data_IF_679910120184
#
_entry.id   IF_679910120184
#
_cell.length_a   1.000
_cell.length_b   1.000
_cell.length_c   1.000
_cell.angle_alpha   90.00
_cell.angle_beta   90.00
_cell.angle_gamma   90.00
#
_symmetry.space_group_name_H-M   'P 1'
#
loop_
_entity.id
_entity.type
_entity.pdbx_description
1 polymer ?
#
# COMPACT_ATOMS: atom_id res chain seq x y z
N UNK A 1 11.06 -20.10 19.39
CA UNK A 1 11.04 -19.02 18.47
C UNK A 1 9.97 -18.30 17.62
N UNK A 2 9.70 -16.84 17.22
CA UNK A 2 8.61 -16.60 16.53
C UNK A 2 8.88 -16.42 15.12
N UNK A 3 8.19 -16.93 14.49
CA UNK A 3 8.09 -17.29 12.63
C UNK A 3 6.68 -16.12 11.91
N UNK A 4 7.51 -15.09 10.94
CA UNK A 4 6.40 -14.69 10.06
C UNK A 4 5.95 -15.23 9.04
N UNK A 5 4.74 -15.68 9.39
CA UNK A 5 3.57 -16.03 8.40
C UNK A 5 2.38 -15.57 8.45
N UNK A 6 1.30 -16.32 7.25
CA UNK A 6 -0.08 -15.84 6.87
C UNK A 6 -0.62 -15.96 8.57
N UNK A 7 -0.47 -17.31 9.35
CA UNK A 7 -1.02 -17.23 10.79
C UNK A 7 -1.04 -15.88 11.28
N UNK A 8 0.76 -15.87 11.79
CA UNK A 8 0.84 -15.05 12.69
C UNK A 8 0.63 -13.26 12.51
N UNK A 9 0.52 -13.12 11.46
CA UNK A 9 0.07 -11.67 10.47
C UNK A 9 -1.68 -11.56 11.13
N UNK A 10 -2.05 -13.06 10.32
CA UNK A 10 -4.24 -12.63 10.92
C UNK A 10 -4.09 -12.56 12.23
N UNK A 11 -3.17 -13.51 13.37
CA UNK A 11 -3.76 -13.24 14.44
C UNK A 11 -3.18 -12.29 15.53
N UNK A 12 -1.85 -11.52 14.63
CA UNK A 12 -2.08 -10.15 15.16
C UNK A 12 -3.29 -8.98 15.17
N UNK A 13 -3.61 -9.10 13.97
CA UNK A 13 -4.51 -8.14 13.05
C UNK A 13 -5.74 -8.07 13.90
N UNK A 14 -5.99 -9.92 13.93
CA UNK A 14 -7.47 -10.29 14.81
C UNK A 14 -7.51 -9.52 16.11
N UNK A 15 -6.25 -10.14 16.98
CA UNK A 15 -6.17 -9.52 18.46
C UNK A 15 -6.44 -7.94 18.63
N UNK A 16 -6.37 -7.45 17.26
CA UNK A 16 -6.34 -5.90 17.77
C UNK A 16 -7.24 -5.41 16.79
N UNK A 17 -8.86 -6.49 16.54
CA UNK A 17 -10.19 -6.00 15.78
C UNK A 17 -10.65 -4.94 15.96
N UNK A 18 -11.50 -3.83 15.58
CA UNK A 18 -12.09 -3.26 15.88
C UNK A 18 -13.60 -3.53 17.26
N UNK A 19 -14.02 -4.34 16.40
CA UNK A 19 -15.12 -4.64 17.32
C UNK A 19 -15.23 -6.41 17.85
N UNK A 20 -16.20 -6.87 18.89
CA UNK A 20 -16.44 -7.77 18.68
C UNK A 20 -17.16 -8.90 17.54
N UNK A 21 -17.90 -8.24 16.86
CA UNK A 21 -18.28 -8.44 15.54
C UNK A 21 -17.55 -8.69 14.19
N UNK A 22 -16.16 -8.36 14.55
CA UNK A 22 -15.09 -8.88 13.87
C UNK A 22 -14.55 -9.94 14.11
N UNK A 23 -15.27 -11.33 13.05
CA UNK A 23 -15.07 -12.32 13.38
C UNK A 23 -13.70 -13.00 12.42
N UNK A 24 -12.67 -13.77 12.99
CA UNK A 24 -11.53 -14.31 12.19
C UNK A 24 -11.83 -14.63 10.92
N UNK A 25 -12.75 -15.25 10.41
CA UNK A 25 -13.41 -15.64 9.48
C UNK A 25 -13.25 -14.75 8.50
N UNK A 26 -14.05 -13.79 8.74
CA UNK A 26 -14.18 -12.52 7.95
C UNK A 26 -13.09 -11.82 7.45
N UNK A 27 -11.95 -11.65 8.85
CA UNK A 27 -10.82 -11.29 8.55
C UNK A 27 -9.67 -11.58 7.51
N UNK A 28 -9.82 -13.05 7.85
CA UNK A 28 -9.39 -14.15 6.85
C UNK A 28 -9.92 -14.33 5.61
N UNK A 29 -11.21 -14.65 5.58
CA UNK A 29 -11.79 -13.98 4.09
C UNK A 29 -11.15 -12.78 3.38
N UNK A 30 -10.81 -11.46 3.99
CA UNK A 30 -11.39 -10.13 3.21
C UNK A 30 -9.89 -10.05 3.18
N UNK A 31 -8.45 -10.84 3.65
CA UNK A 31 -6.98 -10.63 3.21
C UNK A 31 -7.06 -11.00 2.14
N UNK A 32 -7.95 -12.41 1.80
CA UNK A 32 -7.54 -14.12 0.36
C UNK A 32 -7.91 -12.93 -0.42
N UNK A 33 -8.78 -11.89 -0.06
CA UNK A 33 -10.02 -11.35 -1.71
C UNK A 33 -9.48 -10.43 -1.98
N UNK A 34 -7.88 -10.00 -1.51
CA UNK A 34 -7.25 -9.27 -1.92
C UNK A 34 -6.07 -9.81 -2.85
N UNK A 35 -6.18 -10.94 -2.93
CA UNK A 35 -5.52 -11.58 -4.01
C UNK A 35 -5.92 -11.82 -5.10
N UNK A 36 -7.67 -13.06 -4.70
CA UNK A 36 -8.19 -13.22 -5.67
C UNK A 36 -9.95 -12.75 -5.49
N UNK A 37 -10.66 -11.70 -5.83
CA UNK A 37 -11.99 -11.22 -5.53
C UNK A 37 -13.02 -12.41 -5.46
N UNK A 38 -12.40 -13.86 -6.13
CA UNK A 38 -13.21 -14.27 -6.28
C UNK A 38 -13.15 -15.88 -5.14
N UNK A 39 -12.35 -15.35 -4.10
CA UNK A 39 -11.86 -16.52 -3.57
C UNK A 39 -12.00 -16.15 -2.33
N UNK A 40 -13.35 -16.32 -1.84
CA UNK A 40 -13.75 -15.75 -0.86
C UNK A 40 -14.24 -16.63 0.47
N UNK A 41 -13.50 -16.52 1.45
CA UNK A 41 -13.86 -17.28 2.85
C UNK A 41 -13.72 -16.31 3.93
N UNK A 42 -15.08 -15.56 3.28
CA UNK A 42 -15.17 -14.85 4.74
C UNK A 42 -16.28 -15.47 5.51
N UNK A 43 -17.09 -16.46 4.94
CA UNK A 43 -17.86 -17.44 6.24
C UNK A 43 -17.43 -18.66 6.40
N UNK A 44 -16.19 -19.03 6.06
CA UNK A 44 -15.42 -20.42 6.59
C UNK A 44 -14.53 -20.45 7.74
N UNK A 45 -16.01 -20.48 8.52
CA UNK A 45 -14.85 -20.45 10.07
C UNK A 45 -14.02 -21.49 10.23
N UNK A 46 -14.05 -22.86 9.43
CA UNK A 46 -13.06 -24.14 9.72
C UNK A 46 -11.79 -23.54 9.00
N UNK A 47 -12.15 -23.23 7.84
CA UNK A 47 -10.62 -22.85 7.02
C UNK A 47 -9.77 -21.43 8.03
N UNK A 48 -10.54 -20.73 8.17
CA UNK A 48 -9.94 -19.41 8.82
C UNK A 48 -9.27 -20.11 10.40
N UNK A 49 -9.73 -20.67 10.99
CA UNK A 49 -9.39 -21.33 12.22
C UNK A 49 -8.14 -22.32 12.40
N UNK A 50 -8.17 -22.98 11.10
CA UNK A 50 -7.06 -23.56 10.59
C UNK A 50 -6.28 -23.23 10.02
N UNK A 51 -6.39 -22.01 9.58
CA UNK A 51 -4.93 -21.47 8.62
C UNK A 51 -4.42 -20.25 9.88
N UNK A 52 -5.40 -19.50 10.71
CA UNK A 52 -5.10 -18.62 11.63
C UNK A 52 -4.05 -19.80 12.73
N UNK A 53 -4.38 -20.64 13.51
CA UNK A 53 -3.52 -22.00 13.82
C UNK A 53 -1.85 -22.18 13.31
N UNK A 54 -1.54 -22.05 11.84
CA UNK A 54 -0.76 -22.78 10.93
C UNK A 54 -0.97 -24.45 10.68
N UNK A 55 -1.92 -24.70 10.70
CA UNK A 55 -2.87 -25.89 10.59
C UNK A 55 -2.84 -26.11 8.78
N UNK A 56 -3.02 -25.26 8.44
CA UNK A 56 -3.60 -25.30 7.03
C UNK A 56 -2.72 -24.29 6.09
N UNK A 57 -2.15 -25.01 4.76
CA UNK A 57 -1.58 -23.46 3.76
C UNK A 57 -2.19 -23.25 3.23
N UNK A 58 -2.32 -22.01 2.39
CA UNK A 58 -2.71 -21.33 1.44
C UNK A 58 -2.55 -22.02 0.25
N UNK A 59 -3.55 -22.22 -0.85
CA UNK A 59 -4.12 -23.11 -1.60
C UNK A 59 -2.93 -22.32 -2.91
N UNK A 60 -2.57 -23.42 -3.64
CA UNK A 60 -1.78 -22.97 -4.91
C UNK A 60 -2.02 -22.15 -5.78
N UNK A 61 -3.37 -22.37 -5.57
CA UNK A 61 -4.10 -21.49 -7.14
C UNK A 61 -4.41 -19.97 -6.59
N UNK A 62 -4.42 -19.81 -5.24
CA UNK A 62 -4.16 -18.87 -4.25
C UNK A 62 -2.19 -17.90 -4.63
N UNK A 63 -1.91 -18.63 -4.60
CA UNK A 63 -0.06 -18.71 -4.52
C UNK A 63 0.22 -18.56 -5.83
N UNK A 64 0.00 -18.90 -7.14
CA UNK A 64 -0.15 -18.50 -8.43
C UNK A 64 -0.74 -17.22 -8.48
N UNK A 65 -1.66 -16.69 -8.13
CA UNK A 65 -2.16 -15.42 -8.47
C UNK A 65 -1.66 -14.68 -7.35
N UNK A 66 -1.07 -14.23 -6.57
CA UNK A 66 -0.24 -13.77 -5.66
C UNK A 66 0.98 -13.10 -6.33
N UNK A 67 1.42 -13.95 -7.30
CA UNK A 67 2.82 -13.66 -7.97
C UNK A 67 2.40 -12.79 -9.24
N UNK A 68 1.20 -12.51 -9.37
CA UNK A 68 0.26 -11.80 -10.63
C UNK A 68 -0.17 -10.30 -10.28
N UNK A 69 -0.24 -10.43 -8.55
CA UNK A 69 -1.26 -9.04 -8.33
C UNK A 69 0.16 -7.98 -8.34
N UNK A 70 -0.46 -6.97 -8.74
CA UNK A 70 -0.08 -5.28 -8.11
C UNK A 70 -0.07 -5.69 -6.79
N UNK A 71 1.12 -5.15 -6.03
CA UNK A 71 0.92 -4.53 -4.86
C UNK A 71 0.55 -3.45 -4.55
N UNK A 72 0.48 -2.87 -5.54
CA UNK A 72 -0.14 -1.41 -5.34
C UNK A 72 -2.08 -1.89 -4.72
N UNK A 73 -2.55 -2.76 -6.01
CA UNK A 73 -3.57 -3.06 -5.47
C UNK A 73 -3.90 -4.12 -4.28
N UNK A 74 -3.11 -4.17 -3.74
CA UNK A 74 -3.48 -5.76 -2.45
C UNK A 74 -3.19 -4.22 -1.03
N UNK A 75 -2.34 -3.20 -1.62
CA UNK A 75 -2.37 -2.12 -0.34
C UNK A 75 -3.53 -1.66 -0.38
N UNK A 76 -4.18 -0.81 -1.63
CA UNK A 76 -5.14 -0.27 -1.66
C UNK A 76 -6.87 -1.22 -0.91
N UNK A 77 -6.59 -2.56 -1.18
CA UNK A 77 -7.29 -3.55 -0.81
C UNK A 77 -7.39 -3.66 0.68
N UNK A 78 -5.93 -3.65 1.37
CA UNK A 78 -5.75 -3.32 2.70
C UNK A 78 -6.39 -2.20 3.08
N UNK A 79 -5.83 -1.10 2.54
CA UNK A 79 -6.72 0.05 3.46
C UNK A 79 -7.98 0.22 3.02
N UNK A 80 -8.87 -0.25 2.30
CA UNK A 80 -10.11 0.01 2.38
C UNK A 80 -10.68 -0.81 3.11
N UNK A 81 -10.30 -2.00 3.51
CA UNK A 81 -11.38 -3.45 3.81
C UNK A 81 -10.93 -3.98 4.89
N UNK A 82 -8.95 -4.15 5.03
CA UNK A 82 -8.78 -4.75 6.17
C UNK A 82 -7.94 -3.75 7.52
N UNK A 83 -7.47 -2.71 6.96
CA UNK A 83 -7.25 -1.51 8.36
C UNK A 83 -8.83 -1.06 9.00
N UNK A 84 -9.66 -0.53 8.25
CA UNK A 84 -11.28 -0.54 9.09
C UNK A 84 -11.63 -1.39 9.93
N UNK A 85 -11.03 -2.87 9.78
CA UNK A 85 -11.44 -3.92 10.79
C UNK A 85 -10.52 -3.90 11.96
N UNK A 86 -9.74 -3.08 12.41
CA UNK A 86 -8.47 -3.13 13.17
C UNK A 86 -9.25 -1.91 14.34
N UNK A 87 -9.01 -2.00 15.77
CA UNK A 87 -9.51 -0.65 16.23
C UNK A 87 -8.22 0.21 16.14
N UNK A 88 -8.30 1.35 15.90
CA UNK A 88 -7.75 2.63 15.22
C UNK A 88 -7.14 2.86 16.22
N UNK A 89 -6.87 2.83 17.89
CA UNK A 89 -6.25 2.85 19.02
C UNK A 89 -5.09 1.82 18.84
N UNK A 90 -5.15 0.58 18.23
CA UNK A 90 -4.21 -0.65 18.36
C UNK A 90 -3.51 -0.92 17.03
N UNK A 91 -4.07 0.07 15.67
CA UNK A 91 -2.79 0.16 14.50
C UNK A 91 -1.52 0.14 14.89
N UNK A 92 -1.14 1.30 15.44
CA UNK A 92 0.38 0.81 16.01
C UNK A 92 0.60 -0.05 17.03
N UNK A 93 0.07 -0.85 17.37
CA UNK A 93 0.18 -1.81 17.93
C UNK A 93 0.04 -3.50 17.02
N UNK A 94 -0.44 -3.77 16.62
CA UNK A 94 -0.21 -4.20 15.51
C UNK A 94 1.18 -3.88 14.37
N UNK A 95 1.28 -2.52 14.11
CA UNK A 95 2.28 -2.67 13.62
C UNK A 95 3.95 -3.19 14.05
N UNK A 96 4.00 -2.65 15.83
CA UNK A 96 5.14 -3.25 16.31
C UNK A 96 5.22 -4.37 16.76
N UNK A 97 3.86 -5.03 17.17
CA UNK A 97 4.25 -6.95 17.14
C UNK A 97 4.48 -7.78 16.14
N UNK A 98 4.16 -7.10 15.01
CA UNK A 98 4.31 -7.74 13.65
C UNK A 98 6.05 -7.76 13.32
N UNK A 99 6.36 -6.28 13.43
CA UNK A 99 7.90 -5.98 13.44
C UNK A 99 9.02 -6.59 14.54
N UNK A 100 8.12 -6.87 15.30
CA UNK A 100 8.89 -7.65 16.83
C UNK A 100 8.67 -9.31 15.84
N UNK A 101 7.92 -9.76 15.72
CA UNK A 101 7.84 -10.99 14.73
C UNK A 101 8.53 -11.23 14.48
N UNK A 102 8.40 -10.20 13.25
CA UNK A 102 9.83 -10.15 12.02
C UNK A 102 11.20 -10.24 12.09
N UNK A 103 11.38 -8.95 13.53
CA UNK A 103 12.59 -8.99 14.03
C UNK A 103 13.51 -11.07 14.60
N UNK A 104 12.90 -11.33 15.31
CA UNK A 104 12.47 -12.47 16.00
C UNK A 104 12.63 -13.54 15.51
N UNK A 105 12.65 -13.14 14.19
CA UNK A 105 12.63 -14.73 12.52
C UNK A 105 14.06 -15.03 12.28
N UNK A 106 14.94 -15.33 12.91
CA UNK A 106 15.61 -15.86 12.19
C UNK A 106 15.85 -16.63 10.91
N UNK A 107 14.79 -17.72 10.57
CA UNK A 107 14.93 -18.20 9.18
C UNK A 107 14.85 -16.69 8.35
N UNK A 108 14.63 -15.86 8.01
CA UNK A 108 14.49 -14.58 6.90
C UNK A 108 15.89 -13.49 7.66
N UNK A 109 16.32 -13.87 6.63
CA UNK A 109 17.81 -13.03 6.56
C UNK A 109 17.45 -11.27 6.23
N UNK A 110 18.36 -10.50 7.16
CA UNK A 110 18.64 -9.53 7.32
C UNK A 110 18.30 -8.53 5.70
N UNK A 111 18.95 -8.83 4.78
CA UNK A 111 19.35 -8.14 3.50
C UNK A 111 17.85 -8.65 2.49
N UNK A 112 16.77 -9.61 3.12
CA UNK A 112 15.78 -10.01 2.37
C UNK A 112 14.65 -8.71 1.56
N UNK A 113 14.86 -8.94 0.66
CA UNK A 113 13.56 -8.10 0.28
C UNK A 113 12.21 -8.14 0.89
N UNK A 114 11.29 -7.79 1.81
CA UNK A 114 10.04 -7.80 1.52
C UNK A 114 9.08 -6.24 1.19
N UNK A 115 9.68 -5.62 1.26
CA UNK A 115 8.83 -4.32 0.24
C UNK A 115 8.69 -4.89 -1.02
N UNK A 116 7.62 -5.36 -1.34
CA UNK A 116 7.97 -5.66 -3.20
C UNK A 116 7.72 -4.21 -3.84
N UNK A 117 7.09 -3.57 -3.35
CA UNK A 117 6.99 -1.89 -4.25
C UNK A 117 8.00 -0.89 -4.14
N UNK A 118 8.32 -0.90 -2.86
CA UNK A 118 9.68 -0.16 -2.04
C UNK A 118 10.73 -0.55 -2.50
N UNK A 119 11.44 -2.07 -2.48
CA UNK A 119 12.21 -2.92 -2.44
C UNK A 119 13.05 -2.77 -1.19
N UNK A 120 12.87 -2.48 0.22
CA UNK A 120 13.04 -2.60 1.54
C UNK A 120 13.46 -3.95 1.93
N UNK A 121 14.46 -3.68 2.48
CA UNK A 121 15.19 -4.97 2.97
C UNK A 121 14.32 -5.14 4.61
N UNK A 122 14.38 -7.04 5.13
CA UNK A 122 14.04 -6.81 6.65
C UNK A 122 14.59 -6.01 7.60
N UNK A 123 16.39 -5.67 7.59
CA UNK A 123 16.83 -4.66 7.87
C UNK A 123 16.37 -3.45 8.05
N UNK A 124 16.14 -2.88 7.04
CA UNK A 124 15.35 -1.36 6.91
C UNK A 124 14.03 -1.67 7.61
N UNK A 125 13.46 -2.13 7.18
CA UNK A 125 11.90 -2.18 8.11
C UNK A 125 11.89 -2.13 9.54
N UNK A 126 12.47 -3.04 10.04
CA UNK A 126 12.61 -3.48 11.51
C UNK A 126 13.07 -1.97 12.04
N UNK A 127 14.22 -1.20 11.41
CA UNK A 127 14.81 -0.12 11.86
C UNK A 127 14.02 1.17 11.71
N UNK A 128 12.79 0.92 10.95
CA UNK A 128 11.87 2.24 10.26
C UNK A 128 10.50 2.64 11.67
N UNK A 129 10.52 3.91 11.81
CA UNK A 129 9.64 4.93 12.51
C UNK A 129 8.41 5.44 12.37
N UNK A 130 8.34 5.65 10.75
CA UNK A 130 7.01 5.39 10.75
C UNK A 130 6.54 5.27 9.29
N UNK A 131 5.89 4.42 9.65
CA UNK A 131 4.65 3.50 8.44
C UNK A 131 3.31 4.18 8.21
N UNK A 132 3.39 3.30 6.63
CA UNK A 132 1.49 3.49 6.82
C UNK A 132 1.32 2.49 6.71
N UNK A 133 0.32 2.30 7.60
CA UNK A 133 -0.28 1.01 7.77
C UNK A 133 -0.60 -0.20 7.10
N UNK A 134 -1.09 0.22 5.76
CA UNK A 134 -1.82 -0.35 4.47
C UNK A 134 -0.61 -1.28 3.90
N UNK A 135 -0.05 -0.32 3.81
CA UNK A 135 1.69 -0.71 3.06
C UNK A 135 2.31 -1.80 3.96
N UNK A 136 2.80 -1.41 5.11
CA UNK A 136 3.32 -2.51 5.57
C UNK A 136 3.38 -3.73 5.80
N UNK A 137 1.53 -3.42 6.47
CA UNK A 137 1.00 -4.79 6.40
C UNK A 137 0.59 -6.13 4.90
N UNK A 138 0.22 -5.17 3.84
CA UNK A 138 0.17 -5.50 2.85
C UNK A 138 1.29 -6.06 2.52
N UNK A 139 2.43 -5.45 2.40
CA UNK A 139 3.78 -6.27 1.81
C UNK A 139 4.24 -7.73 2.65
N UNK A 140 3.93 -7.34 4.16
CA UNK A 140 4.11 -8.61 4.96
C UNK A 140 2.90 -9.32 4.50
N UNK A 141 2.20 -9.12 4.55
CA UNK A 141 1.13 -10.11 3.96
C UNK A 141 1.22 -10.83 2.60
N UNK A 142 1.37 -10.58 1.55
CA UNK A 142 2.29 -11.17 0.44
C UNK A 142 3.56 -11.48 0.85
N UNK A 143 4.56 -11.04 1.04
CA UNK A 143 5.87 -12.01 1.61
C UNK A 143 5.24 -13.31 2.36
N UNK A 144 4.62 -13.26 3.26
CA UNK A 144 4.23 -14.83 3.93
C UNK A 144 3.31 -15.60 3.17
N UNK A 145 2.50 -15.20 2.21
CA UNK A 145 1.75 -15.95 1.34
C UNK A 145 2.87 -16.58 0.26
N UNK A 146 3.90 -15.74 -0.34
CA UNK A 146 4.72 -15.98 -1.26
C UNK A 146 5.66 -16.94 -1.23
N UNK A 147 6.63 -16.56 0.15
CA UNK A 147 7.34 -17.29 0.69
C UNK A 147 7.67 -18.24 1.88
N UNK A 148 6.23 -18.15 2.60
CA UNK A 148 6.31 -18.87 3.91
C UNK A 148 5.43 -20.05 3.39
N UNK A 149 5.90 -21.16 3.96
CA UNK A 149 4.70 -22.39 4.05
C UNK A 149 3.68 -22.36 5.75
N UNK A 150 2.50 -21.87 5.57
CA UNK A 150 1.85 -21.88 7.11
C UNK A 150 1.81 -22.84 7.84
N UNK A 151 1.36 -24.21 6.85
CA UNK A 151 1.38 -25.08 7.34
C UNK A 151 2.61 -26.12 8.01
N UNK A 152 2.25 -26.44 9.57
CA UNK A 152 3.30 -26.91 10.49
C UNK A 152 4.24 -25.97 10.98
N UNK A 153 3.77 -24.80 11.21
CA UNK A 153 3.96 -23.75 12.09
C UNK A 153 3.03 -23.73 13.44
N UNK A 154 2.66 -24.65 13.84
CA UNK A 154 1.31 -24.71 15.03
C UNK A 154 2.14 -24.32 16.32
N UNK A 155 3.23 -24.61 16.42
CA UNK A 155 4.21 -24.05 17.91
C UNK A 155 4.76 -22.49 18.23
N UNK A 156 5.69 -22.56 16.77
CA UNK A 156 5.47 -20.72 16.74
C UNK A 156 4.27 -19.93 16.63
N UNK A 157 3.50 -20.12 15.84
CA UNK A 157 1.83 -19.03 15.93
C UNK A 157 1.41 -19.20 17.50
N UNK A 158 1.34 -20.03 18.40
CA UNK A 158 0.81 -20.66 19.36
C UNK A 158 1.95 -19.29 20.40
N UNK A 159 2.86 -18.91 20.28
CA UNK A 159 3.55 -17.65 20.46
C UNK A 159 3.47 -16.59 20.57
N UNK A 160 2.17 -16.30 19.42
CA UNK A 160 1.72 -14.87 19.61
C UNK A 160 0.57 -15.27 20.15
N UNK A 161 0.59 -14.85 21.37
CA UNK A 161 -1.00 -15.38 21.99
C UNK A 161 -1.27 -13.02 21.85
N UNK A 162 -2.52 -13.34 22.39
CA UNK A 162 -3.03 -11.62 22.95
C UNK A 162 -2.51 -10.88 23.59
N UNK A 163 -1.79 -11.54 24.91
CA UNK A 163 -0.92 -10.84 26.04
C UNK A 163 0.50 -10.42 25.39
N UNK A 164 0.70 -10.91 24.58
CA UNK A 164 2.15 -11.03 23.55
C UNK A 164 1.78 -9.70 22.81
N UNK A 165 0.94 -9.49 21.85
CA UNK A 165 0.26 -8.47 21.38
C UNK A 165 0.17 -7.23 22.16
N UNK A 166 -0.62 -7.30 23.11
CA UNK A 166 -1.10 -6.28 24.01
C UNK A 166 0.03 -5.52 25.14
N UNK A 167 1.25 -6.50 25.01
CA UNK A 167 2.12 -5.79 25.85
C UNK A 167 3.56 -4.85 24.93
N UNK A 168 3.01 -4.35 23.84
CA UNK A 168 2.80 -3.61 23.10
C UNK A 168 2.87 -2.09 23.19
N UNK A 169 1.47 -2.16 24.07
CA UNK A 169 1.09 -0.71 24.36
C UNK A 169 2.25 0.11 24.81
N UNK A 170 3.24 -0.12 26.10
CA UNK A 170 4.34 0.51 26.39
C UNK A 170 5.28 1.17 24.97
N UNK A 171 5.24 1.17 24.09
CA UNK A 171 6.06 1.33 23.00
C UNK A 171 5.71 1.90 21.39
N UNK A 172 3.89 2.24 21.83
CA UNK A 172 3.43 2.99 21.18
C UNK A 172 3.49 4.44 20.30
N UNK A 173 4.71 4.95 21.17
CA UNK A 173 5.22 6.50 20.87
C UNK A 173 6.26 6.17 20.33
N UNK A 174 6.85 4.87 20.08
CA UNK A 174 8.07 4.80 19.36
C UNK A 174 8.38 4.84 17.51
N UNK A 175 6.92 4.83 17.53
CA UNK A 175 6.62 4.86 15.89
C UNK A 175 5.53 5.90 15.46
N UNK A 176 5.66 6.26 14.35
CA UNK A 176 4.57 7.02 13.80
C UNK A 176 3.73 6.78 12.55
N UNK A 177 2.45 7.06 12.75
CA UNK A 177 1.50 6.50 11.71
C UNK A 177 1.35 7.59 10.04
N UNK A 178 1.84 7.68 8.96
CA UNK A 178 1.87 8.35 8.40
C UNK A 178 0.08 8.02 7.87
N UNK A 179 -0.83 9.64 7.45
CA UNK A 179 -1.83 9.72 7.48
C UNK A 179 -1.38 9.48 5.66
N UNK A 180 -2.15 8.85 4.83
CA UNK A 180 -2.85 8.92 3.82
C UNK A 180 -3.45 9.80 3.58
N UNK A 181 -3.07 11.66 3.77
CA UNK A 181 -3.92 11.88 2.83
C UNK A 181 -4.58 11.09 1.13
N UNK A 182 -5.40 10.47 1.07
CA UNK A 182 -6.23 10.43 0.11
C UNK A 182 -5.76 10.73 -1.44
N UNK A 183 -4.62 10.30 -2.22
CA UNK A 183 -3.97 10.88 -2.97
C UNK A 183 -5.47 11.32 -4.10
N UNK A 184 -6.11 12.12 -3.72
CA UNK A 184 -6.73 13.23 -4.49
C UNK A 184 -5.96 13.53 -5.49
N UNK A 185 -5.72 13.00 -6.72
CA UNK A 185 -5.13 13.56 -7.75
C UNK A 185 -7.20 14.16 -8.43
N UNK A 186 -7.28 15.33 -7.40
CA UNK A 186 -7.43 16.18 -7.82
C UNK A 186 -6.69 16.92 -9.04
N UNK A 187 -7.21 15.91 -10.02
CA UNK A 187 -6.27 16.57 -11.28
C UNK A 187 -6.92 18.18 -11.14
N UNK A 188 -5.71 19.54 -11.11
CA UNK A 188 -6.10 20.74 -11.71
C UNK A 188 -6.43 20.47 -13.28
N UNK A 189 -7.76 20.48 -13.71
CA UNK A 189 -8.30 21.04 -14.66
C UNK A 189 -7.82 21.85 -15.24
N UNK A 190 -7.00 21.58 -16.49
CA UNK A 190 -6.21 22.43 -17.61
C UNK A 190 -6.82 23.84 -17.25
N UNK A 191 -6.63 25.15 -16.54
CA UNK A 191 -6.93 25.98 -16.04
C UNK A 191 -7.35 26.93 -18.09
N UNK A 192 -6.25 26.43 -18.89
CA UNK A 192 -6.09 27.18 -19.88
C UNK A 192 -7.33 26.25 -20.86
N UNK A 193 -7.19 27.29 -21.68
CA UNK A 193 -9.01 26.88 -22.89
C UNK A 193 -7.90 26.92 -24.14
N UNK A 194 -7.74 25.49 -23.81
CA UNK A 194 -7.12 24.57 -25.17
C UNK A 194 -7.26 25.34 -26.50
N UNK A 195 -8.50 25.27 -26.76
CA UNK A 195 -8.84 26.09 -28.13
C UNK A 195 -8.21 26.80 -28.77
N UNK A 196 -7.06 28.14 -28.37
CA UNK A 196 -6.43 28.81 -28.74
C UNK A 196 -4.83 28.44 -28.35
N UNK A 197 -4.88 27.78 -27.62
CA UNK A 197 -3.07 27.02 -27.00
C UNK A 197 -2.51 26.78 -28.77
N UNK A 198 -3.34 25.53 -29.28
CA UNK A 198 -2.47 24.89 -30.34
C UNK A 198 -2.50 25.54 -31.28
N UNK A 199 -3.00 26.97 -31.99
CA UNK A 199 -3.21 28.08 -33.03
C UNK A 199 -1.68 29.10 -32.38
N UNK A 200 -1.14 29.20 -31.17
CA UNK A 200 -0.66 30.19 -30.61
C UNK A 200 0.72 29.42 -30.27
N UNK A 201 0.51 28.15 -29.73
CA UNK A 201 2.10 27.36 -29.61
C UNK A 201 2.24 25.93 -30.32
N UNK A 202 3.60 25.42 -30.41
CA UNK A 202 3.51 24.78 -31.32
C UNK A 202 4.81 23.29 -29.84
N UNK A 203 4.18 22.34 -30.28
CA UNK A 203 5.08 21.79 -28.83
C UNK A 203 5.92 20.71 -29.28
N UNK A 204 7.48 21.43 -28.52
CA UNK A 204 8.94 21.16 -28.75
C UNK A 204 9.15 19.47 -28.29
N UNK A 205 9.54 18.38 -29.21
CA UNK A 205 10.24 17.65 -28.57
C UNK A 205 11.37 17.47 -27.87
N UNK A 206 11.33 17.34 -26.55
CA UNK A 206 12.52 17.15 -25.84
C UNK A 206 12.94 16.12 -25.07
N UNK A 207 14.24 15.75 -24.76
CA UNK A 207 14.32 14.22 -23.89
C UNK A 207 14.23 14.51 -22.77
N UNK A 208 14.13 15.75 -21.61
CA UNK A 208 14.77 15.72 -20.33
C UNK A 208 13.63 15.48 -19.68
N UNK A 209 13.80 14.99 -18.48
CA UNK A 209 13.09 14.49 -17.20
C UNK A 209 12.58 15.15 -15.81
N UNK A 210 11.62 15.06 -15.39
CA UNK A 210 12.14 15.84 -13.89
C UNK A 210 12.32 15.10 -12.62
N UNK A 211 12.44 13.49 -12.89
CA UNK A 211 13.01 13.00 -12.04
C UNK A 211 12.09 12.55 -10.72
N UNK A 212 10.96 12.80 -10.99
CA UNK A 212 10.20 12.95 -9.41
C UNK A 212 9.04 11.75 -9.70
N UNK A 213 9.28 11.24 -8.08
CA UNK A 213 8.16 9.95 -8.06
C UNK A 213 6.69 9.68 -8.39
N UNK A 214 6.02 11.29 -8.62
CA UNK A 214 4.85 11.55 -8.91
C UNK A 214 4.20 11.25 -9.84
N UNK A 215 2.78 10.83 -10.70
CA UNK A 215 2.95 11.43 -11.99
C UNK A 215 3.25 13.04 -12.50
N UNK A 216 3.82 13.00 -13.15
CA UNK A 216 4.72 14.43 -13.49
C UNK A 216 4.88 14.55 -15.23
N UNK A 217 4.78 15.35 -15.52
CA UNK A 217 4.79 15.48 -17.47
C UNK A 217 5.91 17.37 -17.24
N UNK A 218 6.62 16.91 -18.19
CA UNK A 218 7.20 17.83 -18.59
C UNK A 218 7.25 18.04 -20.49
N UNK A 219 6.81 19.13 -20.57
CA UNK A 219 6.29 19.62 -22.06
C UNK A 219 6.67 20.96 -22.55
N UNK A 220 7.62 21.43 -23.26
CA UNK A 220 7.98 22.47 -24.00
C UNK A 220 6.99 23.02 -25.22
N UNK A 221 6.94 24.30 -25.04
CA UNK A 221 6.06 24.79 -25.88
C UNK A 221 6.88 26.20 -26.21
N UNK A 222 6.70 26.55 -27.65
CA UNK A 222 7.57 27.52 -28.58
C UNK A 222 5.81 27.95 -29.01
N UNK A 223 6.09 29.31 -29.42
CA UNK A 223 5.52 30.63 -30.67
C UNK A 223 5.17 29.64 -31.55
N UNK A 224 4.09 29.85 -31.98
CA UNK A 224 3.95 29.33 -33.58
C UNK A 224 4.41 30.50 -34.41
N UNK A 225 6.09 30.21 -34.89
CA UNK A 225 6.70 31.52 -35.72
C UNK A 225 6.52 30.38 -37.16
N UNK A 226 6.22 30.88 -38.00
CA UNK A 226 5.86 31.24 -39.42
C UNK A 226 6.40 32.21 -40.42
N UNK A 227 7.37 31.68 -41.13
CA UNK A 227 8.02 32.50 -41.98
C UNK A 227 8.85 33.66 -41.25
N UNK A 228 9.49 33.55 -40.32
CA UNK A 228 9.70 34.37 -39.31
C UNK A 228 8.57 35.30 -38.75
N UNK A 229 7.71 35.26 -38.85
CA UNK A 229 7.02 36.05 -37.78
C UNK A 229 5.90 35.13 -37.64
N UNK A 230 5.28 35.66 -36.30
CA UNK A 230 4.53 34.96 -35.25
C UNK A 230 3.42 35.92 -35.26
N UNK A 231 1.57 35.76 -35.23
CA UNK A 231 0.41 36.27 -35.11
C UNK A 231 0.28 37.33 -33.72
N UNK A 232 0.89 38.21 -33.50
CA UNK A 232 0.66 39.31 -32.43
C UNK A 232 -1.12 39.04 -31.77
N UNK A 233 -1.92 38.81 -33.19
CA UNK A 233 -3.48 39.08 -32.47
C UNK A 233 -3.93 37.49 -32.20
N UNK A 234 -3.51 36.51 -32.29
CA UNK A 234 -3.72 35.31 -31.75
C UNK A 234 -2.67 34.86 -30.28
N UNK A 235 -1.23 35.56 -30.27
CA UNK A 235 -1.26 35.57 -28.91
C UNK A 235 -1.58 36.53 -28.06
N UNK A 236 -1.87 38.04 -28.30
CA UNK A 236 -2.67 38.92 -27.74
C UNK A 236 -4.00 38.48 -26.94
N UNK A 237 -4.59 37.58 -28.23
CA UNK A 237 -6.00 37.12 -27.86
C UNK A 237 -6.31 36.15 -27.01
N UNK A 238 -5.03 35.07 -27.04
CA UNK A 238 -4.73 34.14 -25.88
C UNK A 238 -4.53 34.44 -24.44
N UNK A 239 -3.56 35.42 -24.57
CA UNK A 239 -3.24 36.11 -23.31
C UNK A 239 -4.01 36.76 -22.33
N UNK A 240 -5.27 37.46 -22.95
CA UNK A 240 -6.21 38.20 -22.44
C UNK A 240 -7.40 37.16 -21.67
N UNK A 241 -7.55 35.87 -22.96
CA UNK A 241 -8.22 34.89 -22.38
C UNK A 241 -7.98 34.06 -21.19
N UNK A 242 -6.59 33.89 -20.93
CA UNK A 242 -6.04 33.40 -19.65
C UNK A 242 -5.14 34.01 -18.51
N UNK A 243 -4.88 35.50 -18.68
CA UNK A 243 -4.06 35.87 -18.31
C UNK A 243 -5.10 36.25 -16.41
N UNK A 244 -6.40 36.12 -16.69
CA UNK A 244 -6.93 36.48 -15.25
C UNK A 244 -7.85 35.24 -14.85
N UNK A 245 -7.26 33.78 -15.76
CA UNK A 245 -7.57 32.43 -14.94
C UNK A 245 -7.09 31.64 -14.13
N UNK A 246 -6.05 32.79 -13.19
CA UNK A 246 -5.56 31.88 -12.36
C UNK A 246 -6.04 32.33 -10.19
N UNK A 247 -6.54 31.37 -10.68
CA UNK A 247 -7.29 31.82 -8.85
C UNK A 247 -7.30 29.83 -8.61
N UNK A 248 -6.03 29.54 -7.66
CA UNK A 248 -5.99 27.97 -6.88
C UNK A 248 -4.99 27.08 -7.76
N UNK A 249 -3.91 26.68 -8.14
CA UNK A 249 -2.96 25.95 -8.43
C UNK A 249 -2.65 25.59 -6.93
#
# INVERSE_FOLDING_TARGET
MKRLCYASLLKVIYYCRSSIDVYQKTLNGEMLLAIDPNYDLTDDDNAASTMAAGGRNIPPELISKAREVKVIDVIEHFRKKVIPKINKAEVKIVILAIIDVLAKDNSIPGDTKIYLSGAKTKDEIINETVFDPAEIIANLFLYSVLNVKNSGLRKEVKTISESYVKSFHREINTISVRKNEAMSTASIKKTIQNKDFNNTFIEVDHPETLGLKNNNELRVFQLNILNNKFSNRELQKFLLGNIGRYVYS
#
